data_IF_814451425643
#
_entry.id   IF_814451425643
#
_cell.length_a   1.000
_cell.length_b   1.000
_cell.length_c   1.000
_cell.angle_alpha   90.00
_cell.angle_beta   90.00
_cell.angle_gamma   90.00
#
_symmetry.space_group_name_H-M   'P 1'
#
loop_
_entity.id
_entity.type
_entity.pdbx_description
1 polymer ?
#
# COMPACT_ATOMS: atom_id res chain seq x y z
N UNK A 1 73.43 6.29 -21.34
CA UNK A 1 72.40 6.01 -22.41
C UNK A 1 71.58 4.89 -21.61
N UNK A 2 72.37 3.48 -21.54
CA UNK A 2 71.04 2.22 -21.00
C UNK A 2 70.46 2.37 -19.47
N UNK A 3 70.71 2.78 -18.46
CA UNK A 3 69.99 3.17 -17.37
C UNK A 3 68.85 4.02 -17.18
N UNK A 4 68.59 5.27 -18.29
CA UNK A 4 67.20 5.61 -18.40
C UNK A 4 66.28 5.13 -19.03
N UNK A 5 66.67 3.74 -20.25
CA UNK A 5 65.71 3.46 -20.69
C UNK A 5 65.15 2.30 -19.87
N UNK A 6 65.66 1.85 -18.76
CA UNK A 6 65.04 0.50 -17.67
C UNK A 6 64.43 1.53 -17.03
N UNK A 7 64.25 2.34 -16.95
CA UNK A 7 63.37 3.10 -15.66
C UNK A 7 62.23 3.50 -16.76
N UNK A 8 62.51 4.46 -17.95
CA UNK A 8 61.19 4.60 -18.31
C UNK A 8 60.35 3.15 -18.46
N UNK A 9 60.76 2.08 -18.63
CA UNK A 9 60.13 1.14 -19.16
C UNK A 9 59.60 0.55 -18.19
N UNK A 10 60.12 0.45 -16.96
CA UNK A 10 59.59 0.24 -15.71
C UNK A 10 58.63 0.81 -15.15
N UNK A 11 58.39 2.38 -15.50
CA UNK A 11 57.28 3.17 -15.17
C UNK A 11 56.43 3.02 -15.83
N UNK A 12 56.37 2.58 -17.46
CA UNK A 12 55.47 2.40 -18.36
C UNK A 12 54.58 1.13 -18.06
N UNK A 13 55.23 0.00 -17.53
CA UNK A 13 54.65 -0.91 -17.17
C UNK A 13 53.40 -0.68 -15.82
N UNK A 14 54.51 -0.38 -15.13
CA UNK A 14 53.46 -0.10 -13.39
C UNK A 14 52.48 0.68 -13.73
N UNK A 15 52.68 1.80 -15.16
CA UNK A 15 51.00 2.51 -15.28
C UNK A 15 50.12 2.08 -16.21
N UNK A 16 50.13 1.05 -16.72
CA UNK A 16 49.14 -0.27 -17.17
C UNK A 16 49.13 -0.64 -16.29
N UNK A 17 49.72 -1.28 -15.33
CA UNK A 17 49.22 -2.71 -14.30
C UNK A 17 48.40 -1.76 -13.20
N UNK A 18 48.32 -0.36 -13.13
CA UNK A 18 47.89 0.94 -12.32
C UNK A 18 46.36 0.52 -13.39
N UNK A 19 46.42 1.25 -14.62
CA UNK A 19 45.10 1.21 -15.34
C UNK A 19 44.19 0.09 -15.37
N UNK A 20 44.50 -0.82 -16.04
CA UNK A 20 43.77 -2.06 -15.52
C UNK A 20 43.22 -2.15 -14.19
N UNK A 21 43.90 -2.25 -13.37
CA UNK A 21 43.42 -2.25 -11.98
C UNK A 21 42.27 -1.21 -11.55
N UNK A 22 42.41 0.02 -11.84
CA UNK A 22 41.14 1.37 -12.18
C UNK A 22 40.38 0.84 -12.90
N UNK A 23 40.04 0.29 -14.12
CA UNK A 23 39.25 -0.41 -15.28
C UNK A 23 38.67 -1.43 -14.11
N UNK A 24 39.27 -2.28 -13.66
CA UNK A 24 38.52 -3.49 -12.79
C UNK A 24 37.99 -3.53 -11.41
N UNK A 25 38.18 -1.73 -11.34
CA UNK A 25 37.11 -1.57 -9.83
C UNK A 25 36.02 -0.54 -10.27
N UNK A 26 35.80 -0.27 -11.19
CA UNK A 26 34.51 0.26 -11.61
C UNK A 26 33.28 -1.15 -12.22
N UNK A 27 33.88 -2.56 -12.06
CA UNK A 27 32.85 -3.46 -11.80
C UNK A 27 31.97 -3.15 -11.12
N UNK A 28 30.67 -3.12 -11.33
CA UNK A 28 29.31 -3.58 -10.67
C UNK A 28 29.34 -3.09 -9.21
N UNK A 29 28.37 -1.71 -9.26
CA UNK A 29 27.85 -1.91 -7.90
C UNK A 29 26.87 -2.85 -8.23
N UNK A 30 26.78 -3.41 -6.93
CA UNK A 30 25.98 -4.70 -6.69
C UNK A 30 24.01 -3.73 -6.93
N UNK A 31 23.47 -4.46 -8.70
CA UNK A 31 22.29 -4.04 -8.61
C UNK A 31 21.85 -4.69 -7.24
N UNK A 32 20.49 -3.71 -6.62
CA UNK A 32 19.88 -3.62 -5.48
C UNK A 32 18.75 -4.24 -5.87
N UNK A 33 18.22 -5.79 -6.23
CA UNK A 33 17.12 -6.31 -6.01
C UNK A 33 16.94 -6.09 -4.80
N UNK A 34 15.56 -5.41 -5.09
CA UNK A 34 14.80 -5.48 -2.84
C UNK A 34 14.21 -6.84 -3.24
N UNK A 35 13.50 -7.70 -1.48
CA UNK A 35 13.10 -8.78 -1.45
C UNK A 35 11.97 -8.47 -1.57
N UNK A 36 11.07 -9.41 -1.90
CA UNK A 36 9.47 -9.37 -1.46
C UNK A 36 9.32 -9.66 0.04
N UNK A 37 8.02 -8.51 0.44
CA UNK A 37 7.91 -8.50 2.06
C UNK A 37 6.76 -8.02 1.86
N UNK A 38 6.09 -8.62 2.72
CA UNK A 38 4.40 -8.42 3.57
C UNK A 38 4.79 -7.85 5.01
N UNK A 39 3.76 -6.90 5.64
CA UNK A 39 3.84 -6.31 6.90
C UNK A 39 2.43 -6.36 7.56
N UNK A 40 1.75 -6.60 8.28
CA UNK A 40 0.75 -6.14 9.07
C UNK A 40 1.03 -6.29 10.09
N UNK A 41 0.70 -5.18 11.66
CA UNK A 41 0.42 -5.62 12.75
C UNK A 41 -0.80 -6.46 13.45
N UNK A 42 -0.23 -7.65 13.06
CA UNK A 42 -1.80 -8.12 13.28
C UNK A 42 -2.37 -8.38 14.93
N UNK A 43 -1.46 -8.68 16.22
CA UNK A 43 -1.67 -8.70 17.22
C UNK A 43 -2.23 -7.25 17.64
N UNK A 44 -1.76 -6.22 17.36
CA UNK A 44 -2.51 -4.53 17.54
C UNK A 44 -3.52 -4.43 16.87
N UNK A 45 -3.83 -5.18 15.31
CA UNK A 45 -5.42 -4.87 15.32
C UNK A 45 -6.10 -6.02 15.98
N UNK A 46 -6.14 -6.91 16.29
CA UNK A 46 -6.58 -8.22 17.08
C UNK A 46 -7.43 -7.08 18.80
N UNK A 47 -6.05 -7.04 19.17
CA UNK A 47 -6.75 -6.25 20.20
C UNK A 47 -7.09 -4.69 20.37
N UNK A 48 -7.09 -3.95 19.29
CA UNK A 48 -8.02 -2.55 19.19
C UNK A 48 -9.52 -3.10 18.82
N UNK A 49 -9.42 -4.44 18.14
CA UNK A 49 -10.72 -5.16 17.52
C UNK A 49 -11.11 -5.51 19.03
N UNK A 50 -10.70 -5.89 19.72
CA UNK A 50 -10.93 -6.37 21.19
C UNK A 50 -11.50 -5.35 21.90
N UNK A 51 -10.45 -3.71 22.13
CA UNK A 51 -11.04 -2.97 22.83
C UNK A 51 -12.08 -2.57 22.64
N UNK A 52 -12.57 -2.35 21.45
CA UNK A 52 -13.96 -1.74 20.62
C UNK A 52 -14.54 -2.35 20.86
N UNK A 53 -14.70 -3.53 20.43
CA UNK A 53 -16.57 -4.73 21.21
C UNK A 53 -16.26 -5.00 22.82
N UNK A 54 -15.27 -4.75 23.46
CA UNK A 54 -15.62 -4.51 24.92
C UNK A 54 -15.87 -3.11 25.36
N UNK A 55 -15.93 -1.95 24.76
CA UNK A 55 -16.79 -0.51 24.84
C UNK A 55 -18.14 -1.11 24.54
N UNK A 56 -18.50 -1.86 24.07
CA UNK A 56 -20.05 -2.23 24.27
C UNK A 56 -21.11 -1.13 24.05
N UNK A 57 -20.75 0.02 22.79
CA UNK A 57 -21.17 0.93 22.55
C UNK A 57 -22.42 0.15 21.49
N UNK A 58 -23.78 0.36 21.49
CA UNK A 58 -24.50 -0.25 20.94
C UNK A 58 -25.48 1.09 20.00
N UNK A 59 -24.94 2.79 20.66
CA UNK A 59 -25.71 3.78 19.95
C UNK A 59 -24.73 4.51 19.56
N UNK A 60 -24.58 5.09 18.37
CA UNK A 60 -23.19 5.80 17.72
C UNK A 60 -23.77 5.70 16.34
N UNK A 61 -23.45 6.89 16.00
CA UNK A 61 -22.85 7.37 14.06
C UNK A 61 -21.35 7.80 13.82
N UNK A 62 -21.38 7.22 12.44
CA UNK A 62 -19.63 7.68 11.99
C UNK A 62 -20.18 7.93 10.71
N UNK A 63 -19.34 8.57 10.09
CA UNK A 63 -19.04 8.62 8.56
C UNK A 63 -17.54 8.56 8.01
N UNK A 64 -17.87 7.61 6.83
CA UNK A 64 -16.75 6.71 6.29
C UNK A 64 -16.29 7.19 4.81
N UNK A 65 -15.30 7.14 4.58
CA UNK A 65 -14.64 7.27 3.27
C UNK A 65 -14.01 5.97 2.73
N UNK A 66 -14.00 5.87 1.82
CA UNK A 66 -13.46 4.78 0.70
C UNK A 66 -12.79 5.12 -0.13
N UNK A 67 -11.37 5.70 -1.06
CA UNK A 67 -11.02 6.19 -1.50
C UNK A 67 -9.77 4.39 -2.46
N UNK A 68 -9.63 5.03 -3.47
CA UNK A 68 -8.38 4.47 -4.40
C UNK A 68 -8.73 2.56 -4.60
N UNK A 69 -9.98 1.96 -3.76
CA UNK A 69 -10.31 1.12 -4.70
C UNK A 69 -10.19 0.96 -6.16
N UNK A 70 -10.20 -0.24 -6.73
CA UNK A 70 -10.42 -0.19 -8.43
C UNK A 70 -11.56 -0.58 -8.68
N UNK A 71 -12.18 0.23 -9.29
CA UNK A 71 -12.32 1.68 -10.02
C UNK A 71 -12.47 2.75 -8.92
N UNK A 72 -11.24 3.71 -9.46
CA UNK A 72 -10.84 4.63 -8.87
C UNK A 72 -12.31 5.74 -8.28
N UNK A 73 -12.98 5.42 -7.06
CA UNK A 73 -13.94 5.72 -6.72
C UNK A 73 -13.87 5.97 -5.27
N UNK A 74 -13.97 7.40 -4.77
CA UNK A 74 -14.50 7.75 -3.68
C UNK A 74 -15.93 7.37 -2.99
N UNK A 75 -16.16 6.62 -2.32
CA UNK A 75 -17.53 6.18 -1.71
C UNK A 75 -17.69 6.73 -0.27
N UNK A 76 -18.53 7.37 -0.22
CA UNK A 76 -19.03 7.95 0.79
C UNK A 76 -20.19 7.46 1.79
N UNK A 77 -19.76 7.19 3.07
CA UNK A 77 -21.13 6.72 3.94
C UNK A 77 -21.46 7.61 5.13
N UNK A 78 -22.68 7.49 5.63
CA UNK A 78 -23.52 7.80 6.68
C UNK A 78 -23.68 6.79 7.31
N UNK A 79 -23.35 6.44 8.75
CA UNK A 79 -24.57 5.09 9.76
C UNK A 79 -24.77 6.05 10.30
N UNK A 80 -26.07 5.74 11.04
CA UNK A 80 -26.73 5.93 12.30
C UNK A 80 -27.21 4.36 12.91
N UNK A 81 -26.63 4.06 14.11
CA UNK A 81 -26.41 2.74 14.68
C UNK A 81 -27.44 2.97 15.89
N UNK A 82 -28.46 2.26 15.88
CA UNK A 82 -29.15 2.53 17.31
C UNK A 82 -29.61 0.78 17.80
N UNK A 83 -28.87 0.18 18.64
CA UNK A 83 -28.84 -0.99 18.97
C UNK A 83 -28.26 -1.92 17.62
N UNK A 84 -29.56 -2.91 17.26
CA UNK A 84 -29.58 -3.95 16.38
C UNK A 84 -30.27 -2.48 15.13
N UNK A 85 -30.72 -2.12 15.80
CA UNK A 85 -31.36 -1.07 14.15
C UNK A 85 -29.77 -0.20 13.30
N UNK A 86 -30.30 -0.05 12.16
CA UNK A 86 -29.21 1.43 11.39
C UNK A 86 -29.87 1.58 10.23
N UNK A 87 -29.22 3.02 9.95
CA UNK A 87 -29.44 3.54 8.74
C UNK A 87 -27.92 4.09 8.06
N UNK A 88 -28.15 3.73 6.72
CA UNK A 88 -27.13 4.16 5.72
C UNK A 88 -27.34 5.09 4.75
N UNK A 89 -26.86 5.98 4.54
CA UNK A 89 -26.87 7.07 3.58
C UNK A 89 -25.70 6.57 2.77
N UNK A 90 -25.19 6.64 1.48
CA UNK A 90 -24.30 6.34 0.61
C UNK A 90 -24.17 7.25 -0.04
N UNK A 91 -23.63 8.25 -0.57
CA UNK A 91 -22.67 8.91 -1.94
C UNK A 91 -21.69 8.25 -2.86
N UNK A 92 -22.04 9.04 -4.00
CA UNK A 92 -20.74 8.23 -4.67
C UNK A 92 -19.98 9.55 -5.16
N UNK A 93 -19.27 10.01 -5.40
CA UNK A 93 -18.12 11.00 -5.99
C UNK A 93 -17.86 10.65 -7.40
N UNK A 94 -18.40 10.97 -8.43
CA UNK A 94 -18.38 10.86 -9.95
C UNK A 94 -17.44 11.47 -10.28
N UNK A 95 -17.01 12.31 -9.75
CA UNK A 95 -16.04 13.88 -9.99
C UNK A 95 -14.57 12.93 -11.15
N UNK A 96 -14.26 11.73 -10.31
CA UNK A 96 -12.82 11.17 -10.56
C UNK A 96 -13.13 10.04 -11.96
N UNK A 97 -14.42 9.74 -12.39
CA UNK A 97 -15.23 9.16 -13.49
C UNK A 97 -14.39 9.60 -14.97
N UNK A 98 -12.80 9.16 -15.49
CA UNK A 98 -12.64 9.27 -16.52
C UNK A 98 -13.03 8.88 -18.06
N UNK A 99 -14.04 7.59 -17.16
CA UNK A 99 -14.03 6.33 -18.42
C UNK A 99 -15.55 6.20 -18.06
N UNK A 100 -16.61 6.25 -18.85
CA UNK A 100 -18.20 5.77 -18.57
C UNK A 100 -17.86 4.04 -18.77
N UNK A 101 -16.82 3.08 -18.71
CA UNK A 101 -16.53 1.40 -18.35
C UNK A 101 -17.20 1.71 -17.16
N UNK A 102 -16.34 2.60 -16.69
CA UNK A 102 -15.99 2.46 -14.98
C UNK A 102 -17.50 2.45 -14.17
N UNK A 103 -18.06 3.56 -15.05
CA UNK A 103 -19.52 3.72 -14.23
C UNK A 103 -20.18 2.88 -14.30
N UNK A 104 -19.55 1.46 -15.16
CA UNK A 104 -20.65 0.50 -15.09
C UNK A 104 -20.28 -0.68 -14.13
N UNK A 105 -19.27 -0.34 -13.11
CA UNK A 105 -18.64 -1.32 -11.85
C UNK A 105 -18.99 -0.75 -10.37
N UNK A 106 -20.00 0.80 -10.63
CA UNK A 106 -20.23 0.99 -9.45
C UNK A 106 -21.11 0.16 -8.60
N UNK A 107 -20.20 -0.71 -7.62
CA UNK A 107 -20.70 -1.70 -6.70
C UNK A 107 -22.10 -2.05 -6.27
N UNK A 108 -23.15 -2.54 -6.49
CA UNK A 108 -24.17 -2.98 -6.69
C UNK A 108 -24.78 -2.85 -4.96
N UNK A 109 -25.66 -2.42 -4.78
CA UNK A 109 -26.35 -2.70 -3.02
C UNK A 109 -25.96 -4.36 -2.98
N UNK A 110 -25.26 -4.67 -2.12
CA UNK A 110 -24.62 -6.04 -1.96
C UNK A 110 -22.64 -6.06 -1.81
N UNK A 111 -22.35 -5.41 -2.92
CA UNK A 111 -21.05 -5.66 -2.77
C UNK A 111 -20.30 -4.82 -1.51
N UNK A 112 -19.56 -5.69 -0.75
CA UNK A 112 -18.40 -5.42 -0.06
C UNK A 112 -18.14 -3.99 0.77
N UNK A 113 -18.91 -2.62 0.32
CA UNK A 113 -18.42 -1.49 0.06
C UNK A 113 -19.54 -0.70 1.50
N UNK A 114 -20.50 -1.65 2.24
CA UNK A 114 -21.78 -1.31 2.81
C UNK A 114 -21.65 -1.37 4.14
N UNK A 115 -20.47 -0.80 4.92
CA UNK A 115 -20.57 -0.52 6.10
C UNK A 115 -21.67 0.31 6.71
N UNK A 116 -22.03 -1.24 7.74
CA UNK A 116 -23.09 -0.27 8.46
C UNK A 116 -22.66 -0.41 9.78
N UNK A 117 -21.59 -0.71 10.48
CA UNK A 117 -21.04 -1.01 11.69
C UNK A 117 -19.15 -1.01 11.49
N UNK A 118 -19.08 -0.35 12.76
CA UNK A 118 -17.01 -0.54 12.90
C UNK A 118 -16.67 -2.22 12.92
N UNK A 119 -17.54 -3.13 13.39
CA UNK A 119 -17.07 -4.36 12.97
C UNK A 119 -16.70 -4.50 11.71
N UNK A 120 -17.78 -4.43 10.75
CA UNK A 120 -17.53 -4.02 9.17
C UNK A 120 -15.91 -3.17 8.62
N UNK A 121 -15.63 -2.50 9.37
CA UNK A 121 -14.42 -1.51 8.87
C UNK A 121 -13.11 -2.39 9.32
N UNK A 122 -13.24 -2.86 10.79
CA UNK A 122 -12.32 -4.33 10.84
C UNK A 122 -11.91 -5.33 9.87
N UNK A 123 -13.73 -5.79 9.29
CA UNK A 123 -13.29 -6.90 8.62
C UNK A 123 -13.35 -7.19 7.32
N UNK A 124 -13.58 -5.63 6.59
CA UNK A 124 -12.83 -5.15 5.64
C UNK A 124 -11.22 -5.28 5.32
N UNK A 125 -10.70 -4.52 6.20
CA UNK A 125 -9.37 -4.36 6.51
C UNK A 125 -8.48 -5.34 6.51
N UNK A 126 -9.21 -6.27 7.47
CA UNK A 126 -8.37 -7.74 7.47
C UNK A 126 -8.68 -8.60 6.06
N UNK A 127 -9.96 -8.59 5.43
CA UNK A 127 -10.29 -9.47 4.31
C UNK A 127 -9.45 -8.68 3.32
N UNK A 128 -9.39 -7.41 3.11
CA UNK A 128 -9.02 -6.78 2.11
C UNK A 128 -7.03 -7.42 2.22
N UNK A 129 -6.41 -7.40 2.84
CA UNK A 129 -5.03 -7.43 3.60
C UNK A 129 -4.90 -9.20 2.97
N UNK A 130 -6.15 -9.80 3.68
CA UNK A 130 -5.55 -11.70 3.28
C UNK A 130 -5.53 -11.32 1.90
N UNK A 131 -6.82 -11.40 1.17
CA UNK A 131 -6.63 -11.23 -0.39
C UNK A 131 -5.21 -10.98 -0.64
N UNK A 132 -4.83 -9.97 -0.30
CA UNK A 132 -3.55 -9.54 -0.97
C UNK A 132 -2.49 -10.56 -0.89
N UNK A 133 -2.81 -10.81 0.64
CA UNK A 133 -1.46 -11.25 1.16
C UNK A 133 -1.43 -13.15 0.26
N UNK A 134 -2.48 -13.83 0.17
CA UNK A 134 -2.69 -14.61 -0.65
C UNK A 134 -1.94 -14.19 -2.40
N UNK A 135 -2.57 -13.78 -3.11
CA UNK A 135 -2.00 -13.47 -4.28
C UNK A 135 -0.26 -12.79 -4.26
N UNK A 136 0.54 -12.64 -3.18
CA UNK A 136 1.82 -12.33 -2.76
C UNK A 136 2.24 -13.33 -2.51
N UNK A 137 1.66 -14.52 -1.34
CA UNK A 137 2.27 -16.14 -1.51
C UNK A 137 2.07 -16.87 -2.43
N UNK A 138 1.40 -16.18 -3.43
CA UNK A 138 1.33 -16.90 -5.32
C UNK A 138 2.86 -16.54 -5.85
N UNK A 139 2.89 -15.08 -5.49
CA UNK A 139 4.25 -14.77 -6.62
C UNK A 139 3.74 -13.82 -7.57
N UNK A 140 2.39 -13.35 -7.58
CA UNK A 140 1.65 -12.13 -7.98
C UNK A 140 2.16 -11.05 -7.58
N UNK A 141 2.07 -10.90 -6.56
CA UNK A 141 2.44 -9.61 -6.00
C UNK A 141 3.88 -9.26 -5.15
N UNK A 142 4.79 -8.21 -5.74
CA UNK A 142 6.12 -7.85 -5.26
C UNK A 142 6.00 -7.77 -3.64
N UNK A 143 5.32 -6.69 -2.73
CA UNK A 143 5.01 -6.49 -1.54
C UNK A 143 3.13 -6.32 -1.21
N UNK A 144 3.09 -6.64 0.06
CA UNK A 144 1.78 -6.38 0.69
C UNK A 144 1.94 -5.52 2.13
N UNK A 145 1.61 -4.05 2.16
CA UNK A 145 1.48 -3.73 3.56
C UNK A 145 -0.34 -3.33 4.26
N UNK A 146 0.05 -3.55 5.47
CA UNK A 146 -1.74 -2.85 5.79
C UNK A 146 -0.84 -1.82 6.58
N UNK A 147 -1.39 -0.70 6.75
CA UNK A 147 -1.33 0.22 7.78
C UNK A 147 -2.76 1.05 8.48
N UNK A 148 -2.87 0.50 9.81
CA UNK A 148 -4.12 1.54 10.74
C UNK A 148 -3.88 2.21 11.64
N UNK A 149 -4.42 3.05 11.30
CA UNK A 149 -4.48 3.94 12.65
C UNK A 149 -5.76 3.75 13.55
N UNK A 150 -5.76 4.00 14.84
CA UNK A 150 -6.99 3.82 15.66
C UNK A 150 -7.28 4.86 16.47
N UNK A 151 -8.60 5.09 16.37
CA UNK A 151 -8.97 6.43 17.44
C UNK A 151 -8.67 5.93 19.22
N UNK A 152 -8.09 6.92 19.89
CA UNK A 152 -7.33 7.00 21.00
C UNK A 152 -8.44 6.55 22.08
N UNK A 153 -9.33 6.73 22.06
CA UNK A 153 -10.66 6.34 23.11
C UNK A 153 -11.69 5.39 22.55
N UNK A 154 -11.83 4.99 21.89
CA UNK A 154 -12.92 3.98 20.83
C UNK A 154 -12.53 2.82 20.17
N UNK A 155 -10.87 3.00 20.03
CA UNK A 155 -10.05 2.32 19.12
C UNK A 155 -10.64 1.57 17.71
N UNK A 156 -11.47 2.24 17.36
CA UNK A 156 -11.75 1.91 16.08
C UNK A 156 -11.14 2.43 15.22
N UNK A 157 -11.03 1.96 14.05
CA UNK A 157 -9.68 2.09 12.58
C UNK A 157 -10.39 3.56 12.10
N UNK A 158 -9.68 4.93 12.65
CA UNK A 158 -9.65 6.03 11.96
C UNK A 158 -9.70 5.85 10.25
N UNK A 159 -8.05 5.34 10.12
CA UNK A 159 -7.71 5.25 8.80
C UNK A 159 -6.92 3.98 8.36
N UNK A 160 -7.25 3.53 7.65
CA UNK A 160 -6.44 2.44 6.91
C UNK A 160 -6.13 2.46 5.57
N UNK A 161 -4.68 1.88 5.03
CA UNK A 161 -4.48 1.58 3.65
C UNK A 161 -3.81 -0.13 3.61
N UNK A 162 -4.06 -0.49 2.61
CA UNK A 162 -3.85 -1.78 1.93
C UNK A 162 -2.78 -1.35 0.84
N UNK A 163 -1.59 -1.37 0.85
CA UNK A 163 -1.02 -0.77 -0.32
C UNK A 163 -0.20 -2.36 -0.86
N UNK A 164 0.14 -2.88 -2.35
CA UNK A 164 -0.11 -2.86 -2.87
C UNK A 164 1.39 -2.82 -3.83
N UNK A 165 2.21 -3.89 -4.22
CA UNK A 165 3.38 -2.98 -5.38
C UNK A 165 3.41 -4.72 -6.17
N UNK A 166 2.95 -4.23 -7.65
CA UNK A 166 3.71 -5.40 -8.55
C UNK A 166 5.13 -5.60 -8.59
N UNK A 167 5.87 -6.85 -9.17
CA UNK A 167 7.14 -6.45 -9.14
C UNK A 167 7.50 -5.35 -10.46
N UNK A 168 8.57 -4.66 -10.15
CA UNK A 168 8.90 -3.57 -11.53
C UNK A 168 10.04 -4.04 -12.25
N UNK A 169 8.79 -3.84 -13.40
CA UNK A 169 9.95 -4.65 -15.08
C UNK A 169 10.73 -3.35 -15.31
N UNK A 170 12.10 -3.95 -14.45
CA UNK A 170 12.92 -2.53 -15.00
C UNK A 170 12.97 -2.81 -16.38
N UNK A 171 12.44 -1.97 -17.43
CA UNK A 171 12.73 -1.75 -18.80
C UNK A 171 14.39 -0.90 -18.88
N UNK A 172 14.98 -1.74 -19.27
CA UNK A 172 16.56 -0.95 -19.75
C UNK A 172 16.21 -0.45 -20.95
N UNK A 173 15.97 0.79 -21.35
CA UNK A 173 15.96 1.03 -22.25
C UNK A 173 17.39 1.94 -22.59
N UNK A 174 18.22 2.15 -23.76
CA UNK A 174 19.08 2.17 -24.43
C UNK A 174 20.32 3.46 -23.68
N UNK A 175 19.44 4.38 -23.23
CA UNK A 175 20.04 5.81 -23.09
C UNK A 175 19.82 6.22 -21.41
N UNK A 176 19.45 5.62 -20.63
CA UNK A 176 19.33 5.52 -19.33
C UNK A 176 18.23 5.29 -18.79
N UNK A 177 18.59 4.59 -17.34
CA UNK A 177 17.13 3.82 -16.88
C UNK A 177 16.53 4.87 -16.36
N UNK A 178 15.14 4.55 -16.71
CA UNK A 178 13.73 5.57 -16.44
C UNK A 178 12.76 4.31 -15.83
N UNK A 179 12.87 4.78 -14.47
CA UNK A 179 12.15 3.85 -13.70
C UNK A 179 9.88 4.66 -14.33
N UNK A 180 9.28 3.62 -14.81
CA UNK A 180 7.89 3.89 -14.79
C UNK A 180 7.57 4.08 -13.77
N UNK A 181 7.12 5.00 -13.31
CA UNK A 181 6.34 5.65 -11.38
C UNK A 181 4.74 5.05 -11.60
N UNK A 182 4.35 3.59 -11.47
CA UNK A 182 3.38 3.47 -11.62
C UNK A 182 2.87 2.23 -10.43
N UNK A 183 4.01 2.15 -9.05
CA UNK A 183 3.66 3.02 -8.10
C UNK A 183 2.65 2.43 -7.14
N UNK A 184 3.07 2.44 -6.17
CA UNK A 184 2.15 1.69 -5.10
C UNK A 184 0.69 1.88 -5.16
N UNK A 185 -0.52 1.11 -5.78
CA UNK A 185 -1.52 1.36 -6.06
C UNK A 185 -1.94 0.80 -4.19
N UNK A 186 -2.56 2.08 -3.34
CA UNK A 186 -3.71 1.35 -2.45
C UNK A 186 -5.19 0.55 -2.84
N UNK A 187 -4.77 -0.99 -2.62
CA UNK A 187 -6.23 -1.94 -3.22
C UNK A 187 -7.21 -1.13 -2.10
N UNK A 188 -6.66 -1.05 -0.99
CA UNK A 188 -7.65 -0.10 0.04
C UNK A 188 -6.93 1.03 0.41
N UNK A 189 -7.81 1.96 0.37
CA UNK A 189 -7.67 3.43 1.60
C UNK A 189 -8.35 3.75 1.65
N UNK A 190 -9.46 3.79 3.47
CA UNK A 190 -10.10 3.83 4.28
C UNK A 190 -10.24 5.11 5.22
N UNK A 191 -11.05 5.41 5.62
CA UNK A 191 -11.24 6.60 6.71
C UNK A 191 -12.55 6.65 7.47
N UNK A 192 -12.63 7.12 9.14
CA UNK A 192 -13.46 7.13 9.46
C UNK A 192 -13.48 8.95 9.93
N UNK A 193 -14.22 9.65 9.28
CA UNK A 193 -14.06 11.22 9.01
C UNK A 193 -14.79 11.88 10.29
N UNK A 194 -16.20 11.14 10.91
CA UNK A 194 -16.60 11.55 11.92
C UNK A 194 -16.63 10.48 12.97
N UNK A 195 -17.36 10.63 14.09
CA UNK A 195 -17.57 9.48 15.10
C UNK A 195 -18.24 10.24 16.16
N UNK A 196 -19.89 9.87 16.75
CA UNK A 196 -20.36 10.30 17.71
C UNK A 196 -21.30 9.23 18.15
N UNK A 197 -21.18 8.89 19.88
CA UNK A 197 -21.75 8.70 20.65
C UNK A 197 -23.05 8.45 20.35
N UNK A 198 -24.34 8.34 20.17
CA UNK A 198 -25.81 8.73 20.65
C UNK A 198 -25.83 8.67 21.76
N UNK A 199 -26.87 9.83 21.90
CA UNK A 199 -27.58 10.02 23.20
C UNK A 199 -28.88 9.46 23.44
#
# INVERSE_FOLDING_TARGET
MKKRFIIIALLLSSFMFFSIMLISCVTEQPKYTPKPYYYFKEEQFNENYQKWKDLNISDYSFVWEIYGATPNVTIYGSVTRRGEEFSVEITYDEEHYRDERMKKRIPNEGDATYMTSIDDAFNLIKSTYATQKELFDKGELFSVTASVNYDKQCFFPEYASVDTEEEWDYIEEADGVYVAPDGKRPELSFGITKFEILK
#
